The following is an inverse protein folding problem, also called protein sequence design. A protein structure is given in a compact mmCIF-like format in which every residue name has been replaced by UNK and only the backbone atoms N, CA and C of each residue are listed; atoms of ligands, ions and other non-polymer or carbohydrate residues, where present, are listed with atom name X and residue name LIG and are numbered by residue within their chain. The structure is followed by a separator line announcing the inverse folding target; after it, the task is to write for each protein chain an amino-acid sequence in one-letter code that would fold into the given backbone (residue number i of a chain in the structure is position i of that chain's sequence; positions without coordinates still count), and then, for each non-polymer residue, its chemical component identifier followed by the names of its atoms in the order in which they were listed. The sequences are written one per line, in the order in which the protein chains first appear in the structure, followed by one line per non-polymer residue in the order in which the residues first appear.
data_IF_158818441995
#
_entry.id   IF_158818441995
#
_cell.length_a   1.000
_cell.length_b   1.000
_cell.length_c   1.000
_cell.angle_alpha   90.00
_cell.angle_beta   90.00
_cell.angle_gamma   90.00
#
_symmetry.space_group_name_H-M   'P 1'
#
loop_
_entity.id
_entity.type
_entity.pdbx_description
1 polymer ?
#
# COMPACT_ATOMS: atom_id res chain seq x y z
N UNK A 1 -8.34 23.91 -11.34
CA UNK A 1 -9.40 23.36 -10.35
C UNK A 1 -9.88 22.04 -10.53
N UNK A 2 -10.56 21.41 -11.32
CA UNK A 2 -10.77 20.18 -11.78
C UNK A 2 -9.83 18.37 -11.52
N UNK A 3 -8.68 19.62 -11.42
CA UNK A 3 -6.98 18.41 -11.57
C UNK A 3 -7.08 17.98 -10.32
N UNK A 4 -7.43 19.45 -9.27
CA UNK A 4 -7.18 18.67 -7.97
C UNK A 4 -8.15 18.34 -7.41
N UNK A 5 -9.15 18.69 -7.70
CA UNK A 5 -10.61 17.86 -7.28
C UNK A 5 -10.38 16.41 -7.46
N UNK A 6 -10.42 16.28 -9.07
CA UNK A 6 -10.00 14.52 -9.29
C UNK A 6 -8.71 13.87 -8.43
N UNK A 7 -7.85 14.78 -7.83
CA UNK A 7 -6.75 14.09 -7.30
C UNK A 7 -7.19 13.38 -5.83
N UNK A 8 -7.92 14.86 -5.20
CA UNK A 8 -8.95 14.61 -3.91
C UNK A 8 -9.51 13.57 -4.19
N UNK A 9 -10.24 13.15 -4.52
CA UNK A 9 -11.69 12.26 -5.15
C UNK A 9 -10.86 11.19 -5.26
N UNK A 10 -9.50 10.74 -5.99
CA UNK A 10 -8.86 9.77 -6.58
C UNK A 10 -7.90 9.38 -4.65
N UNK A 11 -7.96 10.10 -4.01
CA UNK A 11 -7.14 10.18 -2.74
C UNK A 11 -8.22 9.48 -1.72
N UNK A 12 -9.95 9.59 -2.26
CA UNK A 12 -10.56 8.81 -1.03
C UNK A 12 -10.88 7.62 -1.55
N UNK A 13 -11.17 7.37 -2.60
CA UNK A 13 -11.32 6.38 -3.51
C UNK A 13 -10.76 5.27 -3.52
N UNK A 14 -8.67 5.65 -2.70
CA UNK A 14 -8.14 4.81 -2.45
C UNK A 14 -7.39 3.54 -3.33
N UNK A 15 -7.43 4.05 -4.82
CA UNK A 15 -7.41 2.85 -5.91
C UNK A 15 -6.30 2.36 -5.63
N UNK A 16 -4.95 1.78 -5.46
CA UNK A 16 -4.24 0.83 -5.67
C UNK A 16 -3.95 -0.43 -6.57
N UNK A 17 -2.86 -0.30 -7.04
CA UNK A 17 -2.92 -1.61 -8.18
C UNK A 17 -2.37 -2.51 -7.49
N UNK A 18 -2.02 -3.84 -8.18
CA UNK A 18 -1.53 -4.77 -7.29
C UNK A 18 -0.20 -4.89 -6.69
N UNK A 19 0.87 -4.38 -8.28
CA UNK A 19 2.05 -4.42 -7.96
C UNK A 19 1.87 -2.99 -6.57
N UNK A 20 1.68 -1.63 -6.77
CA UNK A 20 1.51 -1.35 -5.74
C UNK A 20 0.98 -1.49 -4.54
N UNK A 21 0.84 -2.14 -4.45
CA UNK A 21 0.07 -3.31 -2.86
C UNK A 21 1.52 -3.51 -2.67
N UNK A 22 2.16 -4.44 -2.84
CA UNK A 22 2.93 -5.03 -2.98
C UNK A 22 4.70 -4.07 -2.38
N UNK A 23 4.27 -3.29 -3.66
CA UNK A 23 5.18 -2.11 -2.63
C UNK A 23 4.82 -1.47 -1.47
N UNK A 24 3.50 -1.18 -1.23
CA UNK A 24 2.81 -0.57 -0.24
C UNK A 24 3.47 -1.17 1.32
N UNK A 25 3.16 -2.48 1.07
CA UNK A 25 3.63 -3.84 2.11
C UNK A 25 4.96 -3.90 2.54
N UNK A 26 5.93 -3.75 1.69
CA UNK A 26 7.37 -3.91 1.68
C UNK A 26 7.57 -2.47 2.28
N UNK A 27 7.40 -1.23 1.84
CA UNK A 27 7.86 -0.12 2.29
C UNK A 27 7.10 0.22 3.68
N UNK A 28 5.93 -0.07 4.28
CA UNK A 28 5.59 -0.04 5.12
C UNK A 28 6.36 -0.94 6.44
N UNK A 29 6.74 -2.12 6.05
CA UNK A 29 7.64 -3.02 6.71
C UNK A 29 8.89 -2.71 7.23
N UNK A 30 9.18 -2.06 6.17
CA UNK A 30 11.24 -1.62 6.08
C UNK A 30 11.14 -0.23 7.08
N UNK A 31 9.93 0.73 6.48
CA UNK A 31 9.87 1.85 7.73
C UNK A 31 9.85 1.32 8.90
N UNK A 32 8.70 1.30 9.59
CA UNK A 32 8.58 0.13 10.71
C UNK A 32 9.23 -0.43 11.68
N UNK A 33 10.33 -1.33 10.98
CA UNK A 33 11.22 -2.12 11.28
C UNK A 33 12.44 -1.16 11.74
N UNK A 34 13.14 -0.66 10.34
CA UNK A 34 14.25 0.31 10.79
C UNK A 34 13.80 1.46 12.42
N UNK A 35 12.32 2.28 12.60
CA UNK A 35 12.00 2.79 13.52
C UNK A 35 12.11 2.06 14.71
N UNK A 36 11.58 0.65 14.60
CA UNK A 36 11.43 -0.11 15.52
C UNK A 36 12.84 -0.25 16.42
N UNK A 37 13.70 -0.49 15.44
CA UNK A 37 15.38 -0.92 16.07
C UNK A 37 16.20 0.08 16.41
N UNK A 38 16.13 1.73 16.12
CA UNK A 38 15.88 2.86 16.32
C UNK A 38 15.77 3.37 17.23
N UNK A 39 14.27 2.90 18.35
CA UNK A 39 13.79 2.73 19.66
C UNK A 39 14.05 2.49 20.23
N UNK A 40 14.28 0.98 19.94
CA UNK A 40 14.78 0.29 20.77
C UNK A 40 16.11 0.85 21.29
N UNK A 41 17.22 0.91 20.86
CA UNK A 41 18.72 1.00 20.69
C UNK A 41 18.51 2.49 21.58
N UNK A 42 17.75 4.01 21.19
CA UNK A 42 17.71 5.01 21.90
C UNK A 42 17.01 4.90 23.20
N UNK A 43 16.06 3.76 23.33
CA UNK A 43 15.24 4.40 24.37
C UNK A 43 16.44 3.22 25.38
N UNK A 44 16.59 2.32 24.86
CA UNK A 44 17.78 1.79 25.99
C UNK A 44 18.97 2.31 26.69
N UNK A 45 19.89 3.12 25.36
CA UNK A 45 20.79 4.20 26.04
C UNK A 45 20.49 5.01 26.74
N UNK A 46 19.07 5.53 26.61
CA UNK A 46 18.86 6.73 27.61
C UNK A 46 17.94 6.19 28.93
N UNK A 47 17.58 4.93 29.00
CA UNK A 47 17.14 4.27 30.13
C UNK A 47 15.46 5.21 29.90
N UNK A 48 15.00 5.33 29.12
CA UNK A 48 13.23 5.87 29.04
C UNK A 48 12.34 5.51 27.84
N UNK A 49 11.08 5.08 28.76
CA UNK A 49 10.46 4.41 27.73
C UNK A 49 9.70 5.36 27.20
N UNK A 50 9.64 6.72 27.30
CA UNK A 50 8.32 7.55 26.35
C UNK A 50 9.46 7.96 25.01
N UNK A 51 10.57 8.50 25.21
CA UNK A 51 11.95 8.45 24.15
C UNK A 51 11.42 7.32 23.13
N UNK A 52 11.43 5.97 23.85
CA UNK A 52 11.07 4.91 22.48
C UNK A 52 9.41 4.81 21.66
N UNK A 53 8.94 5.35 22.38
CA UNK A 53 7.21 5.52 22.14
C UNK A 53 7.38 6.71 21.59
N UNK A 54 7.92 7.90 21.60
CA UNK A 54 7.58 9.35 20.71
C UNK A 54 8.55 8.68 19.46
N UNK A 55 9.53 7.90 19.48
CA UNK A 55 10.50 7.56 17.99
C UNK A 55 9.52 6.08 17.34
N UNK A 56 8.52 5.37 17.84
CA UNK A 56 7.95 4.35 17.31
C UNK A 56 6.67 5.16 17.15
N UNK A 57 6.11 6.30 17.30
CA UNK A 57 4.81 6.80 17.13
C UNK A 57 5.37 7.79 15.98
N UNK A 58 6.56 8.19 15.80
CA UNK A 58 7.12 9.12 14.91
C UNK A 58 7.14 8.01 13.35
N UNK A 59 7.70 6.96 13.61
CA UNK A 59 7.84 5.96 13.00
C UNK A 59 6.66 5.61 12.56
N UNK A 60 5.58 5.01 13.14
CA UNK A 60 4.16 4.87 12.36
C UNK A 60 3.77 5.74 11.78
N UNK A 61 3.33 7.05 12.21
CA UNK A 61 2.95 8.80 11.67
C UNK A 61 3.65 8.68 9.87
N UNK A 62 4.98 8.63 10.11
CA UNK A 62 6.02 8.04 8.80
C UNK A 62 5.31 6.87 7.84
N UNK A 63 5.06 6.48 8.22
CA UNK A 63 4.93 5.00 7.32
C UNK A 63 3.55 5.21 6.94
N UNK A 64 2.44 5.66 7.85
CA UNK A 64 1.08 6.12 7.35
C UNK A 64 1.07 7.17 6.49
N UNK A 65 2.57 8.14 6.75
CA UNK A 65 2.11 9.37 5.76
C UNK A 65 2.72 8.94 4.34
N UNK A 66 3.46 7.88 4.13
CA UNK A 66 4.17 7.08 3.05
C UNK A 66 3.67 6.34 2.38
N UNK A 67 2.35 5.76 3.08
CA UNK A 67 2.11 4.15 2.36
C UNK A 67 0.35 4.23 2.48
N UNK A 68 -0.42 5.05 3.14
CA UNK A 68 -1.38 5.57 3.29
C UNK A 68 -2.47 6.20 2.14
N UNK A 69 -1.87 6.99 1.88
CA UNK A 69 -1.99 8.16 0.41
C UNK A 69 -2.34 7.09 -0.42
N UNK A 70 -3.39 7.09 -2.00
CA UNK A 70 -2.66 6.22 -3.02
C UNK A 70 -1.87 6.68 -3.89
N UNK A 71 -0.62 7.42 -3.76
CA UNK A 71 0.48 7.99 -4.33
C UNK A 71 0.40 7.68 -5.60
N UNK A 72 0.50 8.39 -6.67
CA UNK A 72 0.71 7.79 -8.26
C UNK A 72 1.91 6.70 -8.65
N UNK A 73 2.71 6.99 -7.59
CA UNK A 73 3.23 5.90 -7.66
C UNK A 73 3.33 3.83 -7.19
N UNK A 74 1.80 4.17 -6.17
CA UNK A 74 1.64 2.94 -6.62
C UNK A 74 -0.30 2.25 -7.33
N UNK A 75 -0.18 3.24 -8.54
CA UNK A 75 -0.87 3.14 -9.45
C UNK A 75 -0.43 3.33 -10.88
N UNK A 76 1.21 2.81 -10.77
CA UNK A 76 1.50 2.30 -12.21
C UNK A 76 1.33 1.63 -13.07
N UNK A 77 0.75 0.77 -13.21
CA UNK A 77 0.63 -0.65 -13.52
C UNK A 77 -1.05 -0.88 -13.57
N UNK A 78 -2.21 -0.46 -14.41
CA UNK A 78 -2.99 -0.84 -14.22
C UNK A 78 -3.38 -2.49 -14.84
N UNK A 79 -4.01 -2.72 -13.92
CA UNK A 79 -4.00 -4.70 -14.19
C UNK A 79 -5.29 -5.04 -14.96
N UNK A 80 -5.29 -5.33 -16.12
CA UNK A 80 -6.20 -6.02 -16.83
C UNK A 80 -7.21 -6.62 -16.52
N UNK A 81 -8.52 -6.42 -16.01
CA UNK A 81 -9.68 -7.55 -15.82
C UNK A 81 -9.74 -8.97 -16.96
N UNK A 82 -8.99 -9.77 -15.95
CA UNK A 82 -9.00 -11.25 -16.84
C UNK A 82 -10.97 -11.68 -16.49
N UNK A 83 -11.76 -10.65 -17.24
CA UNK A 83 -13.23 -11.39 -17.16
C UNK A 83 -13.66 -10.77 -17.76
N UNK A 84 -14.00 -9.50 -18.31
CA UNK A 84 -15.08 -8.56 -18.86
C UNK A 84 -14.58 -9.46 -20.81
N UNK A 85 -15.74 -10.32 -20.83
CA UNK A 85 -15.61 -10.53 -22.16
C UNK A 85 -17.77 -11.06 -21.50
N UNK A 86 -18.65 -9.35 -22.17
CA UNK A 86 -19.23 -9.82 -22.90
C UNK A 86 -20.54 -10.51 -22.95
N UNK A 87 -21.63 -10.54 -22.38
CA UNK A 87 -22.51 -11.52 -22.37
C UNK A 87 -21.93 -13.25 -22.70
N UNK A 88 -22.24 -14.15 -21.86
CA UNK A 88 -22.03 -15.47 -22.21
C UNK A 88 -23.98 -16.35 -22.50
N UNK A 89 -23.71 -16.27 -23.48
CA UNK A 89 -25.00 -16.87 -24.20
C UNK A 89 -25.52 -18.51 -23.28
N UNK A 90 -26.91 -18.86 -23.33
CA UNK A 90 -26.79 -19.46 -22.39
C UNK A 90 -26.26 -21.21 -22.87
N UNK A 91 -25.41 -21.44 -21.80
CA UNK A 91 -24.49 -22.51 -22.15
C UNK A 91 -23.35 -22.39 -21.82
N UNK A 92 -22.48 -21.43 -21.88
CA UNK A 92 -21.09 -21.03 -21.99
C UNK A 92 -20.34 -21.26 -20.73
N UNK A 93 -19.16 -22.78 -21.04
CA UNK A 93 -18.49 -22.99 -20.25
C UNK A 93 -17.24 -21.70 -19.77
N UNK A 94 -17.03 -21.19 -18.73
CA UNK A 94 -15.21 -20.60 -18.16
C UNK A 94 -14.30 -21.27 -18.73
N UNK A 95 -13.82 -20.95 -19.47
CA UNK A 95 -12.47 -21.36 -20.08
C UNK A 95 -11.08 -21.10 -19.01
N UNK A 96 -11.05 -21.75 -17.52
CA UNK A 96 -9.69 -21.27 -16.78
C UNK A 96 -8.97 -21.23 -17.50
N UNK A 97 -8.11 -20.07 -17.84
CA UNK A 97 -6.48 -20.42 -18.46
C UNK A 97 -6.00 -20.60 -17.44
N UNK A 98 -5.88 -21.95 -17.22
CA UNK A 98 -4.31 -21.80 -16.43
C UNK A 98 -3.54 -22.76 -16.72
N UNK A 99 -2.45 -22.11 -17.77
CA UNK A 99 -1.12 -22.60 -18.23
C UNK A 99 -0.33 -23.29 -17.69
N UNK A 100 -1.01 -24.54 -17.56
CA UNK A 100 -0.23 -25.43 -16.89
C UNK A 100 0.87 -26.08 -17.49
N UNK A 101 1.74 -26.10 -17.31
CA UNK A 101 2.85 -27.15 -17.24
C UNK A 101 3.04 -28.91 -16.88
#
# INVERSE_FOLDING_TARGET
MDAVVTQIQDLFEGQIDFDGQYLAEQLYSSILSIFSVVALIAGYIQQDIFLTMWIALAGTLTAMFLVVPPWPVFNRHPQPWLGSKASLPPGGILVRDGKGR
#
